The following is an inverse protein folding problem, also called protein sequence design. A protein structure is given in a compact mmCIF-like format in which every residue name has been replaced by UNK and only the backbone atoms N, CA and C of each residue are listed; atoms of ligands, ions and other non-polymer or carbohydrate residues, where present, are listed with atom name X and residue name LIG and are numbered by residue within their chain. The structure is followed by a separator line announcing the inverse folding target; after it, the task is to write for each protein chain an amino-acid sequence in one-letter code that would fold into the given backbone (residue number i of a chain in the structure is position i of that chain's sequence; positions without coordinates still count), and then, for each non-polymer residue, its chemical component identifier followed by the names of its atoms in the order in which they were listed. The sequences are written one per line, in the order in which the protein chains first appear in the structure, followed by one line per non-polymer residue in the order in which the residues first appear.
data_IF_307039595213
#
_entry.id   IF_307039595213
#
_cell.length_a   1.000
_cell.length_b   1.000
_cell.length_c   1.000
_cell.angle_alpha   90.00
_cell.angle_beta   90.00
_cell.angle_gamma   90.00
#
_symmetry.space_group_name_H-M   'P 1'
#
loop_
_entity.id
_entity.type
_entity.pdbx_description
1 polymer ?
#
# COMPACT_ATOMS: atom_id res chain seq x y z
N UNK A 1 21.84 -23.94 19.84
CA UNK A 1 20.68 -24.08 19.12
C UNK A 1 20.80 -23.90 17.97
N UNK A 2 20.09 -24.88 17.25
CA UNK A 2 20.12 -24.92 15.72
C UNK A 2 18.61 -24.15 15.25
N UNK A 3 18.99 -23.37 14.25
CA UNK A 3 18.31 -22.71 13.59
C UNK A 3 17.11 -23.15 13.02
N UNK A 4 16.05 -22.67 12.93
CA UNK A 4 14.67 -22.95 12.31
C UNK A 4 14.86 -23.40 10.99
N UNK A 5 15.39 -23.23 10.27
CA UNK A 5 15.74 -23.30 8.86
C UNK A 5 16.42 -25.13 8.45
N UNK A 6 17.69 -25.41 9.29
CA UNK A 6 18.00 -26.10 9.24
C UNK A 6 16.99 -27.39 10.02
N UNK A 7 16.37 -27.27 10.92
CA UNK A 7 15.03 -28.21 11.60
C UNK A 7 14.46 -28.59 10.56
N UNK A 8 14.14 -27.34 10.08
CA UNK A 8 12.70 -27.72 8.92
C UNK A 8 13.35 -27.56 7.29
N UNK A 9 14.55 -28.19 7.31
CA UNK A 9 15.25 -28.60 6.13
C UNK A 9 15.22 -27.71 4.34
N UNK A 10 14.96 -26.48 5.06
CA UNK A 10 14.75 -24.89 4.28
C UNK A 10 16.06 -24.84 3.76
N UNK A 11 15.54 -24.78 2.12
CA UNK A 11 17.21 -25.04 0.87
C UNK A 11 17.65 -23.61 0.80
N UNK A 12 16.61 -22.34 1.14
CA UNK A 12 16.86 -21.08 0.88
C UNK A 12 16.35 -20.35 2.25
N UNK A 13 17.15 -19.17 2.58
CA UNK A 13 17.60 -18.30 3.46
C UNK A 13 16.91 -16.58 2.59
N UNK A 14 15.84 -15.95 2.26
CA UNK A 14 15.32 -14.97 1.54
C UNK A 14 15.47 -13.39 3.25
N UNK A 15 15.84 -12.63 3.19
CA UNK A 15 14.94 -11.76 3.99
C UNK A 15 14.71 -10.79 2.67
N UNK A 16 13.39 -10.02 2.74
CA UNK A 16 12.43 -9.52 2.07
C UNK A 16 12.62 -8.03 2.78
N UNK A 17 12.08 -7.00 1.96
CA UNK A 17 11.90 -5.87 2.50
C UNK A 17 12.58 -4.91 3.56
N UNK A 18 14.15 -4.91 2.92
CA UNK A 18 15.62 -4.81 3.12
C UNK A 18 15.44 -2.89 2.56
N UNK A 19 14.58 -1.72 3.53
CA UNK A 19 14.77 -0.40 2.93
C UNK A 19 16.19 0.11 2.25
N UNK A 20 16.33 0.34 1.89
CA UNK A 20 17.77 1.50 1.53
C UNK A 20 18.27 2.26 2.44
N UNK A 21 17.41 2.75 3.64
CA UNK A 21 17.76 3.39 4.43
C UNK A 21 18.51 3.24 5.41
N UNK A 22 18.77 1.66 5.51
CA UNK A 22 19.29 0.33 6.35
C UNK A 22 20.16 -0.27 5.85
N UNK A 23 20.83 -0.03 4.44
CA UNK A 23 21.65 -0.66 3.72
C UNK A 23 23.12 -0.91 4.13
N UNK A 24 23.29 0.15 5.14
CA UNK A 24 24.79 -0.32 5.88
C UNK A 24 24.38 -1.65 7.05
N UNK A 25 23.70 -1.27 7.39
CA UNK A 25 23.42 -2.51 8.55
C UNK A 25 22.80 -3.95 7.78
N UNK A 26 22.23 -3.70 6.81
CA UNK A 26 22.04 -5.24 6.05
C UNK A 26 23.07 -5.14 5.47
N UNK A 27 24.24 -4.69 5.06
CA UNK A 27 25.35 -5.02 4.30
C UNK A 27 26.11 -5.63 5.43
N UNK A 28 26.50 -5.03 6.76
CA UNK A 28 27.13 -5.42 7.82
C UNK A 28 26.13 -7.14 8.35
N UNK A 29 25.04 -6.77 8.16
CA UNK A 29 24.34 -8.18 9.08
C UNK A 29 24.41 -9.33 8.28
N UNK A 30 23.85 -9.30 6.86
CA UNK A 30 23.37 -9.90 5.48
C UNK A 30 24.51 -10.63 5.63
N UNK A 31 25.88 -10.15 5.25
CA UNK A 31 27.12 -10.64 4.99
C UNK A 31 27.50 -11.89 5.95
N UNK A 32 27.68 -11.48 7.19
CA UNK A 32 27.68 -12.12 8.55
C UNK A 32 26.65 -13.51 8.75
N UNK A 33 25.44 -13.48 8.16
CA UNK A 33 24.69 -14.58 7.83
C UNK A 33 24.75 -15.54 6.74
N UNK A 34 26.34 -14.99 6.11
CA UNK A 34 26.43 -15.68 4.44
C UNK A 34 25.39 -15.63 3.58
N UNK A 35 23.99 -14.51 3.87
CA UNK A 35 23.59 -13.79 2.52
C UNK A 35 24.37 -12.98 1.10
N UNK A 36 23.34 -12.73 0.07
CA UNK A 36 24.38 -12.12 -0.60
C UNK A 36 22.59 -11.03 -1.01
N UNK A 37 23.36 -10.02 -1.48
CA UNK A 37 22.38 -8.52 -2.00
C UNK A 37 22.08 -9.06 -3.17
N UNK A 38 20.58 -8.99 -3.25
CA UNK A 38 19.83 -9.13 -4.81
C UNK A 38 18.86 -7.85 -5.07
N UNK A 39 19.30 -7.34 -6.57
CA UNK A 39 18.84 -5.65 -6.34
C UNK A 39 16.85 -5.72 -6.61
N UNK A 40 16.42 -4.96 -5.46
CA UNK A 40 15.01 -5.04 -5.95
C UNK A 40 14.38 -3.63 -6.57
N UNK A 41 12.97 -3.58 -7.13
CA UNK A 41 12.49 -2.65 -7.59
C UNK A 41 12.65 -1.48 -7.03
N UNK A 42 12.59 -0.50 -7.34
CA UNK A 42 12.43 0.88 -6.89
C UNK A 42 11.33 0.73 -5.90
N UNK A 43 11.06 1.29 -4.91
CA UNK A 43 10.36 1.93 -3.79
C UNK A 43 9.88 3.06 -3.53
N UNK A 44 8.56 3.80 -4.26
CA UNK A 44 8.18 4.93 -3.50
C UNK A 44 7.93 5.02 -2.37
N UNK A 45 8.90 6.26 -1.90
CA UNK A 45 8.97 6.71 -1.00
C UNK A 45 8.12 8.14 -0.60
N UNK A 46 7.09 8.26 0.28
CA UNK A 46 7.38 10.10 0.51
C UNK A 46 7.43 10.11 2.67
N UNK A 47 8.59 11.09 2.57
CA UNK A 47 8.59 11.19 3.92
C UNK A 47 7.22 12.42 4.06
N UNK A 48 6.80 12.50 5.72
CA UNK A 48 5.98 13.44 5.79
C UNK A 48 6.46 14.13 6.93
N UNK A 49 7.52 14.82 7.10
CA UNK A 49 7.67 15.53 8.62
C UNK A 49 7.40 16.69 9.04
N UNK A 50 5.65 16.89 8.44
CA UNK A 50 5.04 18.16 8.27
C UNK A 50 3.76 17.59 9.03
N UNK A 51 3.02 18.66 10.24
CA UNK A 51 1.88 18.24 11.06
C UNK A 51 0.65 18.58 10.41
N UNK A 52 1.04 19.37 9.11
CA UNK A 52 -0.43 19.36 8.55
C UNK A 52 -0.06 19.28 7.01
N UNK A 53 -1.35 19.06 6.21
CA UNK A 53 -1.26 19.43 5.03
C UNK A 53 -0.95 20.17 4.12
N UNK A 54 -1.31 21.59 4.88
CA UNK A 54 -0.67 22.89 3.83
C UNK A 54 0.57 23.35 4.43
N UNK A 55 1.43 22.47 5.07
CA UNK A 55 3.20 22.74 5.26
C UNK A 55 3.26 21.74 4.37
N UNK A 56 3.16 20.38 4.29
CA UNK A 56 3.63 19.67 3.19
C UNK A 56 2.82 20.04 1.94
N UNK A 57 2.23 21.00 1.12
CA UNK A 57 2.02 21.53 -0.13
C UNK A 57 2.69 22.91 0.03
N UNK A 58 3.15 23.37 0.62
CA UNK A 58 3.95 24.46 1.12
C UNK A 58 5.54 24.21 0.08
N UNK A 59 5.91 22.72 0.70
CA UNK A 59 7.28 22.43 0.54
C UNK A 59 7.57 22.20 -1.37
N UNK A 60 6.26 21.84 -1.76
CA UNK A 60 5.90 21.58 -3.53
C UNK A 60 5.77 22.62 -4.54
N UNK A 61 6.19 22.44 -5.88
CA UNK A 61 6.53 23.58 -6.70
C UNK A 61 4.78 24.26 -6.70
N UNK A 62 4.91 25.21 -7.35
CA UNK A 62 4.23 26.07 -7.42
C UNK A 62 2.82 25.76 -8.43
N UNK A 63 3.25 24.75 -9.41
CA UNK A 63 2.30 24.28 -10.06
C UNK A 63 1.79 23.10 -9.61
N UNK A 64 2.49 22.36 -8.78
CA UNK A 64 1.99 20.50 -8.46
C UNK A 64 1.43 21.32 -6.77
N UNK A 65 1.39 22.63 -6.42
CA UNK A 65 1.01 22.48 -5.37
C UNK A 65 -0.68 23.00 -5.46
N UNK A 66 -0.49 24.12 -6.59
CA UNK A 66 -1.93 24.79 -7.41
C UNK A 66 -2.66 23.69 -7.53
N UNK A 67 -2.28 22.41 -8.57
CA UNK A 67 -3.17 21.31 -8.68
C UNK A 67 -3.43 20.41 -7.99
N UNK A 68 -2.62 20.11 -6.79
CA UNK A 68 -3.05 19.04 -5.40
C UNK A 68 -4.11 19.99 -4.49
N UNK A 69 -4.26 21.97 -4.66
CA UNK A 69 -5.09 21.87 -3.75
C UNK A 69 -6.29 22.36 -4.80
N UNK A 70 -6.39 21.99 -5.96
CA UNK A 70 -7.62 22.07 -6.62
C UNK A 70 -8.48 20.74 -6.76
N UNK A 71 -7.50 19.59 -6.64
CA UNK A 71 -8.08 18.40 -6.41
C UNK A 71 -8.59 18.17 -5.08
N UNK A 72 -8.25 18.56 -4.23
CA UNK A 72 -8.68 18.37 -2.64
C UNK A 72 -9.89 19.19 -2.79
N UNK A 73 -9.91 20.47 -3.38
CA UNK A 73 -11.05 20.84 -3.42
C UNK A 73 -12.20 20.68 -3.94
N UNK A 74 -12.41 19.71 -4.76
CA UNK A 74 -13.06 18.96 -5.86
C UNK A 74 -13.62 17.43 -4.85
N UNK A 75 -12.25 16.63 -4.18
CA UNK A 75 -12.60 15.84 -3.33
C UNK A 75 -13.20 15.82 -2.33
N UNK A 76 -13.52 17.38 -1.64
CA UNK A 76 -14.09 17.31 -0.63
C UNK A 76 -15.79 17.12 -1.01
N UNK A 77 -16.31 16.91 -2.06
CA UNK A 77 -17.43 16.42 -2.66
C UNK A 77 -17.65 14.93 -2.47
N UNK A 78 -16.33 14.14 -1.80
CA UNK A 78 -16.31 12.48 -1.88
C UNK A 78 -16.50 12.48 -0.25
N UNK A 79 -17.21 10.93 -0.08
CA UNK A 79 -17.28 10.86 1.17
C UNK A 79 -16.30 9.92 1.43
N UNK A 80 -15.02 9.80 2.14
CA UNK A 80 -13.90 8.88 2.28
C UNK A 80 -14.67 8.10 4.02
N UNK A 81 -14.35 6.56 3.79
CA UNK A 81 -14.66 6.36 4.77
C UNK A 81 -13.27 4.80 5.01
N UNK A 82 -13.15 5.07 6.37
CA UNK A 82 -12.19 4.29 6.22
C UNK A 82 -12.66 3.16 6.93
N UNK A 83 -12.55 1.67 6.91
CA UNK A 83 -13.34 0.39 7.31
C UNK A 83 -12.15 -0.59 7.39
N UNK A 84 -12.82 -1.09 8.64
CA UNK A 84 -11.29 -2.73 8.85
C UNK A 84 -12.33 -4.28 8.22
N UNK A 85 -13.67 -3.96 7.00
CA UNK A 85 -13.64 -4.80 6.92
C UNK A 85 -14.35 -4.55 5.41
N UNK A 86 -15.15 -5.23 4.36
CA UNK A 86 -15.56 -4.88 2.77
C UNK A 86 -16.83 -5.69 2.73
N UNK A 87 -17.08 -5.73 3.72
CA UNK A 87 -18.45 -6.84 4.56
C UNK A 87 -19.80 -5.54 3.46
N UNK A 88 -20.69 -6.16 2.85
CA UNK A 88 -21.68 -5.14 1.99
C UNK A 88 -21.27 -4.48 0.68
N UNK A 89 -19.86 -4.25 0.97
CA UNK A 89 -19.17 -3.46 -0.38
C UNK A 89 -18.37 -4.51 -1.07
N UNK A 90 -18.20 -5.96 -1.16
CA UNK A 90 -17.41 -6.96 -2.03
C UNK A 90 -17.39 -6.77 -3.10
N UNK A 91 -18.12 -6.99 -3.90
CA UNK A 91 -18.35 -6.99 -5.31
C UNK A 91 -18.16 -5.75 -6.02
N UNK A 92 -17.94 -4.46 -5.38
CA UNK A 92 -18.01 -3.37 -5.72
C UNK A 92 -16.53 -3.25 -5.60
N UNK A 93 -15.72 -3.61 -4.80
CA UNK A 93 -13.97 -3.50 -4.61
C UNK A 93 -13.95 -4.50 -5.31
N UNK A 94 -14.28 -5.79 -5.82
CA UNK A 94 -13.50 -6.63 -7.01
C UNK A 94 -13.85 -6.32 -8.24
N UNK A 95 -15.27 -5.55 -8.64
CA UNK A 95 -15.53 -4.41 -9.70
C UNK A 95 -14.17 -3.72 -9.84
N UNK A 96 -14.29 -2.16 -8.96
CA UNK A 96 -12.54 -1.32 -9.14
C UNK A 96 -11.56 -2.03 -9.13
N UNK A 97 -10.98 -3.57 -8.43
CA UNK A 97 -9.64 -4.17 -8.76
C UNK A 97 -10.08 -4.70 -9.99
N UNK A 98 -10.77 -5.36 -10.28
CA UNK A 98 -10.55 -5.72 -11.93
C UNK A 98 -10.34 -4.30 -12.85
N UNK A 99 -10.96 -3.63 -12.78
CA UNK A 99 -11.15 -2.25 -13.68
C UNK A 99 -9.53 -1.91 -13.90
N UNK A 100 -9.02 -2.12 -12.22
CA UNK A 100 -7.54 -1.43 -12.56
C UNK A 100 -6.63 -2.39 -13.28
N UNK A 101 -6.95 -3.61 -12.38
CA UNK A 101 -6.30 -4.71 -13.16
C UNK A 101 -6.35 -5.22 -14.94
N UNK A 102 -7.17 -4.39 -15.02
CA UNK A 102 -7.62 -4.84 -16.81
C UNK A 102 -6.77 -3.65 -17.29
N UNK A 103 -6.46 -2.47 -16.91
CA UNK A 103 -5.88 -1.13 -17.27
C UNK A 103 -4.39 -1.35 -16.87
N UNK A 104 -4.02 -2.45 -16.27
CA UNK A 104 -2.31 -1.92 -16.41
C UNK A 104 -1.38 -2.13 -16.78
N UNK A 105 -0.50 -1.69 -17.67
CA UNK A 105 0.28 -2.56 -18.35
C UNK A 105 1.24 -3.86 -17.75
N UNK A 106 1.17 -3.48 -16.87
CA UNK A 106 2.04 -4.91 -15.85
C UNK A 106 0.91 -5.03 -14.48
N UNK A 107 0.69 -6.40 -14.95
CA UNK A 107 -0.39 -7.55 -14.05
C UNK A 107 0.52 -8.56 -13.50
N UNK A 108 0.39 -8.83 -12.42
CA UNK A 108 0.81 -9.48 -11.19
C UNK A 108 -0.36 -10.87 -11.39
N UNK A 109 -0.39 -12.10 -10.21
CA UNK A 109 -1.51 -12.18 -10.13
C UNK A 109 -2.87 -11.36 -9.91
N UNK A 110 -3.75 -12.25 -10.44
CA UNK A 110 -5.47 -11.96 -10.38
C UNK A 110 -5.37 -12.33 -8.83
N UNK A 111 -6.20 -11.54 -7.67
CA UNK A 111 -6.57 -11.74 -6.53
C UNK A 111 -7.90 -12.00 -6.13
N UNK A 112 -8.49 -12.90 -4.79
CA UNK A 112 -9.55 -12.89 -5.46
C UNK A 112 -10.37 -12.11 -3.85
N UNK A 113 -11.64 -11.85 -3.72
CA UNK A 113 -12.23 -11.64 -3.03
C UNK A 113 -11.75 -11.81 -1.28
N UNK A 114 -11.61 -13.26 -1.21
CA UNK A 114 -11.00 -13.48 0.24
C UNK A 114 -9.60 -13.19 0.40
N UNK A 115 -8.66 -13.04 -0.74
CA UNK A 115 -7.41 -11.98 0.38
C UNK A 115 -7.93 -10.77 0.72
N UNK A 116 -8.29 -9.76 0.36
CA UNK A 116 -8.90 -8.63 0.86
C UNK A 116 -9.36 -8.81 2.54
N UNK A 117 -10.27 -9.78 2.18
CA UNK A 117 -11.05 -9.73 3.56
C UNK A 117 -10.33 -10.46 4.15
N UNK A 118 -9.39 -11.70 4.41
CA UNK A 118 -7.97 -11.81 4.96
C UNK A 118 -7.40 -10.98 5.52
N UNK A 119 -6.82 -10.05 4.48
CA UNK A 119 -5.78 -9.54 5.21
C UNK A 119 -6.56 -8.33 6.18
N UNK A 120 -7.77 -7.81 5.82
CA UNK A 120 -8.48 -7.15 6.57
C UNK A 120 -8.56 -7.15 7.81
N UNK A 121 -8.94 -8.94 8.30
CA UNK A 121 -9.39 -10.17 9.45
C UNK A 121 -7.66 -9.95 10.17
N UNK A 122 -6.78 -10.87 9.18
CA UNK A 122 -5.93 -11.53 9.90
C UNK A 122 -5.24 -10.24 10.61
N UNK A 123 -4.84 -8.98 9.24
CA UNK A 123 -4.43 -7.98 10.13
C UNK A 123 -4.85 -6.86 10.82
N UNK A 124 -5.57 -7.62 11.66
CA UNK A 124 -6.52 -6.35 12.17
C UNK A 124 -6.20 -5.61 12.97
N UNK A 125 -6.12 -3.97 13.21
CA UNK A 125 -5.43 -3.20 13.90
C UNK A 125 -4.42 -2.16 12.51
N UNK A 126 -3.63 -3.40 12.08
CA UNK A 126 -2.50 -2.83 11.27
C UNK A 126 -3.06 -2.93 9.70
N UNK A 127 -4.40 -3.21 8.83
CA UNK A 127 -5.01 -3.53 8.07
C UNK A 127 -6.17 -2.75 7.77
N UNK A 128 -6.78 -1.72 6.37
CA UNK A 128 -7.81 -0.53 6.60
C UNK A 128 -8.14 -0.48 5.18
N UNK A 129 -9.09 -0.72 4.94
CA UNK A 129 -9.51 -0.31 3.44
C UNK A 129 -10.43 1.28 3.62
N UNK A 130 -9.71 2.17 2.81
CA UNK A 130 -9.75 3.42 2.58
C UNK A 130 -10.95 3.49 1.19
N UNK A 131 -12.64 3.94 1.50
CA UNK A 131 -13.49 3.87 0.72
C UNK A 131 -13.69 5.33 0.19
N UNK A 132 -13.82 5.26 -0.72
CA UNK A 132 -14.19 6.82 -2.01
C UNK A 132 -15.40 6.63 -2.78
N UNK A 133 -16.56 7.54 -2.09
CA UNK A 133 -18.00 7.14 -2.65
C UNK A 133 -18.31 8.77 -3.15
N UNK A 134 -18.74 8.65 -4.59
CA UNK A 134 -19.40 9.76 -5.64
C UNK A 134 -21.41 9.35 -5.21
N UNK A 135 -22.17 10.44 -3.72
CA UNK A 135 -22.72 9.83 -3.10
C UNK A 135 -23.17 8.55 -2.89
N UNK A 136 -23.75 7.00 -3.46
CA UNK A 136 -24.22 6.09 -2.68
C UNK A 136 -23.21 4.69 -3.89
N UNK A 137 -22.28 5.60 -4.81
CA UNK A 137 -21.03 4.82 -5.89
C UNK A 137 -19.91 4.67 -5.02
N UNK A 138 -19.72 3.57 -4.89
CA UNK A 138 -18.17 3.30 -4.39
C UNK A 138 -17.58 3.07 -5.90
N UNK A 139 -16.55 4.26 -5.59
CA UNK A 139 -15.59 5.24 -6.90
C UNK A 139 -14.27 4.71 -6.87
N UNK A 140 -13.38 4.52 -5.76
CA UNK A 140 -12.23 3.50 -5.39
C UNK A 140 -12.01 3.37 -4.11
N UNK A 141 -11.23 2.32 -4.12
CA UNK A 141 -10.41 2.05 -2.84
C UNK A 141 -9.05 2.04 -2.86
N UNK A 142 -8.60 2.25 -1.51
CA UNK A 142 -7.01 1.89 -1.42
C UNK A 142 -7.36 0.31 -0.26
N UNK A 143 -6.44 -0.50 -0.25
CA UNK A 143 -6.40 -1.46 0.57
C UNK A 143 -4.70 -0.74 1.41
N UNK A 144 -4.21 -0.34 2.39
CA UNK A 144 -3.89 0.11 3.48
C UNK A 144 -3.20 -0.76 4.19
N UNK A 145 -1.99 -0.75 4.69
CA UNK A 145 -1.67 -1.59 5.79
C UNK A 145 -0.25 -0.15 6.72
N UNK A 146 -0.90 -0.56 7.82
CA UNK A 146 -0.39 0.68 8.75
C UNK A 146 0.78 -0.29 10.42
N UNK A 147 1.88 0.55 10.72
CA UNK A 147 1.90 0.44 11.92
C UNK A 147 1.96 1.82 12.73
N UNK A 148 1.40 2.87 12.46
CA UNK A 148 1.02 3.95 13.31
C UNK A 148 2.21 5.12 12.83
N UNK A 149 3.44 4.37 12.80
CA UNK A 149 4.23 5.27 11.87
C UNK A 149 4.57 5.65 10.38
N UNK A 150 4.33 4.87 9.43
CA UNK A 150 3.94 4.15 8.39
C UNK A 150 2.57 3.70 8.22
N UNK A 151 2.66 4.61 6.44
CA UNK A 151 1.20 4.01 6.18
C UNK A 151 1.79 2.90 4.39
N UNK A 152 1.59 2.18 3.72
CA UNK A 152 1.46 1.74 2.78
C UNK A 152 0.50 1.35 1.69
N UNK A 153 0.18 2.19 0.80
CA UNK A 153 -0.92 1.95 -0.04
C UNK A 153 -0.34 0.49 -0.57
N UNK A 154 -1.33 -0.60 -0.29
CA UNK A 154 -1.07 -1.97 -0.66
C UNK A 154 -1.62 -2.17 -2.31
N UNK A 155 -3.14 -2.11 -2.37
CA UNK A 155 -3.64 -1.62 -3.43
C UNK A 155 -4.42 -0.83 -3.73
N UNK A 156 -4.59 -0.02 -4.98
CA UNK A 156 -5.70 0.48 -5.54
C UNK A 156 -6.87 -0.33 -5.94
N UNK A 157 -8.10 -0.08 -6.38
CA UNK A 157 -8.56 -0.27 -7.26
C UNK A 157 -9.57 1.36 -7.89
N UNK A 158 -9.91 1.54 -8.92
CA UNK A 158 -10.83 2.76 -9.15
C UNK A 158 -11.77 2.52 -10.43
N UNK A 159 -12.96 3.56 -10.36
CA UNK A 159 -13.45 3.00 -11.29
C UNK A 159 -12.98 4.19 -12.77
N UNK A 160 -12.52 3.93 -13.67
CA UNK A 160 -11.90 4.96 -14.95
C UNK A 160 -12.57 5.62 -15.04
N UNK A 161 -14.07 5.68 -15.54
CA UNK A 161 -15.40 5.72 -16.27
C UNK A 161 -15.73 7.37 -15.67
N UNK A 162 -15.23 7.89 -14.12
CA UNK A 162 -15.55 8.69 -13.14
C UNK A 162 -14.98 9.81 -13.87
#
# INVERSE_FOLDING_TARGET
MGSVARERRVAMLAAKDAANAQDALWAQGAAAAGLRRQPGLPTALLDLPYANVDEYLATLSHATRKDLRRKLKAGAALRVEWRDNIDGIRDDVMRLYRETYSNAELSFEELTPEYFSNVLRECAGRALCATYWAGDKLIAFNLVLHDGERLIDKFLGMDYAV
#
